data_IF_109424305059
#
_entry.id   IF_109424305059
#
_cell.length_a   1.000
_cell.length_b   1.000
_cell.length_c   1.000
_cell.angle_alpha   90.00
_cell.angle_beta   90.00
_cell.angle_gamma   90.00
#
_symmetry.space_group_name_H-M   'P 1'
#
loop_
_entity.id
_entity.type
_entity.pdbx_description
1 polymer ?
#
# COMPACT_ATOMS: atom_id res chain seq x y z
N UNK A 1 -14.95 18.17 27.57
CA UNK A 1 -14.66 16.77 27.90
C UNK A 1 -13.81 15.99 26.64
N UNK A 2 -12.96 16.50 26.82
CA UNK A 2 -11.58 15.76 26.00
C UNK A 2 -11.90 14.05 25.47
N UNK A 3 -12.01 13.80 25.93
CA UNK A 3 -12.29 12.39 26.06
C UNK A 3 -13.13 11.40 25.26
N UNK A 4 -14.24 12.28 24.48
CA UNK A 4 -15.06 11.66 23.42
C UNK A 4 -14.27 12.14 22.39
N UNK A 5 -13.31 13.19 22.14
CA UNK A 5 -12.58 13.29 20.54
C UNK A 5 -11.79 12.75 20.97
N UNK A 6 -10.81 12.31 21.35
CA UNK A 6 -9.98 11.05 20.71
C UNK A 6 -10.66 9.30 20.54
N UNK A 7 -12.05 9.24 21.18
CA UNK A 7 -12.34 8.19 20.62
C UNK A 7 -12.97 8.02 18.96
N UNK A 8 -13.60 9.84 18.80
CA UNK A 8 -14.00 9.93 17.94
C UNK A 8 -13.09 9.62 16.02
N UNK A 9 -11.90 10.27 16.62
CA UNK A 9 -11.10 10.67 15.89
C UNK A 9 -10.15 9.13 15.20
N UNK A 10 -10.22 8.21 16.47
CA UNK A 10 -10.07 6.84 16.03
C UNK A 10 -10.70 6.03 15.07
N UNK A 11 -12.33 6.02 15.11
CA UNK A 11 -13.09 5.46 14.42
C UNK A 11 -13.06 6.24 12.71
N UNK A 12 -13.10 7.71 12.95
CA UNK A 12 -12.98 8.41 11.85
C UNK A 12 -11.51 7.44 10.60
N UNK A 13 -10.64 7.87 11.60
CA UNK A 13 -9.53 7.11 10.54
C UNK A 13 -9.51 5.55 10.40
N UNK A 14 -10.12 5.04 11.38
CA UNK A 14 -10.47 3.19 10.56
C UNK A 14 -11.21 3.27 9.56
N UNK A 15 -12.46 4.27 9.61
CA UNK A 15 -13.32 4.40 8.70
C UNK A 15 -13.13 4.56 6.97
N UNK A 16 -12.18 5.55 7.28
CA UNK A 16 -11.39 6.24 6.14
C UNK A 16 -10.60 5.56 5.90
N UNK A 17 -9.63 4.89 6.31
CA UNK A 17 -8.35 3.69 6.13
C UNK A 17 -9.08 2.75 5.45
N UNK A 18 -9.79 1.88 6.20
CA UNK A 18 -10.80 0.70 5.27
C UNK A 18 -11.18 0.95 3.91
N UNK A 19 -11.99 2.58 4.01
CA UNK A 19 -12.39 2.87 2.63
C UNK A 19 -11.60 2.70 1.36
N UNK A 20 -10.80 3.86 1.81
CA UNK A 20 -9.22 3.76 0.69
C UNK A 20 -8.41 2.54 0.54
N UNK A 21 -8.69 1.34 1.53
CA UNK A 21 -8.37 0.42 1.55
C UNK A 21 -8.95 -0.73 0.14
N UNK A 22 -9.98 -0.60 0.76
CA UNK A 22 -11.09 -1.47 -0.11
C UNK A 22 -11.41 -0.83 -1.71
N UNK A 23 -11.11 0.28 -1.89
CA UNK A 23 -11.09 1.25 -3.26
C UNK A 23 -9.50 1.04 -4.26
N UNK A 24 -8.78 0.74 -3.18
CA UNK A 24 -7.46 0.23 -3.50
C UNK A 24 -6.70 -1.13 -3.74
N UNK A 25 -7.59 -2.02 -3.38
CA UNK A 25 -7.61 -3.33 -3.17
C UNK A 25 -8.62 -3.72 -4.62
N UNK A 26 -9.80 -3.36 -4.72
CA UNK A 26 -10.68 -3.11 -5.76
C UNK A 26 -10.23 -2.63 -7.31
N UNK A 27 -9.63 -1.49 -7.42
CA UNK A 27 -8.90 -0.86 -8.67
C UNK A 27 -7.59 -1.73 -8.83
N UNK A 28 -6.57 -1.88 -7.83
CA UNK A 28 -5.44 -2.66 -8.22
C UNK A 28 -5.96 -4.29 -8.77
N UNK A 29 -6.39 -4.86 -8.29
CA UNK A 29 -6.41 -6.22 -7.81
C UNK A 29 -7.69 -6.18 -10.01
N UNK A 30 -8.58 -5.24 -10.14
CA UNK A 30 -9.32 -5.06 -11.40
C UNK A 30 -8.10 -5.28 -12.53
N UNK A 31 -6.85 -3.97 -12.32
CA UNK A 31 -6.49 -3.60 -13.36
C UNK A 31 -5.44 -5.04 -13.54
N UNK A 32 -4.85 -5.88 -12.64
CA UNK A 32 -4.27 -6.77 -12.37
C UNK A 32 -4.90 -8.00 -13.47
N UNK A 33 -5.32 -7.98 -13.42
CA UNK A 33 -6.71 -8.88 -13.82
C UNK A 33 -6.83 -8.69 -15.37
N UNK A 34 -7.34 -7.38 -15.35
CA UNK A 34 -7.44 -6.87 -17.24
C UNK A 34 -6.10 -7.11 -17.74
N UNK A 35 -4.95 -6.69 -16.82
CA UNK A 35 -3.62 -7.39 -17.81
C UNK A 35 -3.23 -8.47 -17.58
N UNK A 36 -3.24 -9.59 -16.64
CA UNK A 36 -2.69 -10.78 -17.31
C UNK A 36 -3.69 -11.16 -18.20
N UNK A 37 -5.19 -11.17 -18.59
CA UNK A 37 -6.38 -11.76 -19.53
C UNK A 37 -5.18 -10.91 -21.48
N UNK A 38 -4.66 -9.99 -21.81
CA UNK A 38 -3.91 -9.48 -22.31
C UNK A 38 -3.07 -10.24 -22.47
N UNK A 39 -2.54 -10.71 -23.64
CA UNK A 39 -1.25 -11.54 -24.14
C UNK A 39 -0.08 -11.02 -24.56
N UNK A 40 -0.26 -9.47 -25.04
CA UNK A 40 0.66 -8.49 -25.47
C UNK A 40 1.05 -8.04 -24.41
N UNK A 41 2.37 -8.12 -23.73
CA UNK A 41 2.77 -7.04 -22.21
C UNK A 41 3.60 -5.99 -23.05
N UNK A 42 2.93 -4.73 -22.80
CA UNK A 42 3.66 -3.53 -23.32
C UNK A 42 4.43 -3.33 -22.26
N UNK A 43 5.80 -2.16 -22.36
CA UNK A 43 6.56 -1.51 -21.15
C UNK A 43 5.44 -0.88 -20.50
N UNK A 44 4.65 0.12 -21.06
CA UNK A 44 3.69 0.75 -19.93
C UNK A 44 2.79 -0.56 -18.80
N UNK A 45 2.50 -1.50 -19.83
CA UNK A 45 1.63 -2.53 -19.00
C UNK A 45 2.69 -3.56 -17.65
N UNK A 46 3.86 -3.45 -17.78
CA UNK A 46 5.29 -3.82 -17.01
C UNK A 46 4.82 -2.63 -15.96
N UNK A 47 5.08 -1.70 -15.97
CA UNK A 47 4.90 -0.73 -15.17
C UNK A 47 3.50 -0.61 -14.68
N UNK A 48 2.58 -0.55 -14.98
CA UNK A 48 1.35 -0.42 -14.22
C UNK A 48 1.51 -1.41 -13.05
N UNK A 49 1.79 -2.78 -13.66
CA UNK A 49 1.50 -4.11 -12.90
C UNK A 49 2.15 -4.06 -12.01
N UNK A 50 3.97 -3.22 -11.78
CA UNK A 50 4.53 -2.85 -10.41
C UNK A 50 3.93 -2.00 -9.62
N UNK A 51 3.62 -1.23 -9.87
CA UNK A 51 2.93 0.38 -9.62
C UNK A 51 1.95 -0.95 -8.46
N UNK A 52 0.91 -1.24 -9.10
CA UNK A 52 -0.40 -1.72 -8.76
C UNK A 52 0.11 -2.95 -7.72
N UNK A 53 1.00 -3.67 -7.58
CA UNK A 53 1.30 -4.96 -6.42
C UNK A 53 2.16 -4.22 -5.28
N UNK A 54 3.01 -2.84 -5.64
CA UNK A 54 3.39 -1.70 -4.94
C UNK A 54 2.18 -1.09 -4.02
N UNK A 55 1.37 -0.92 -4.48
CA UNK A 55 0.18 0.07 -3.61
C UNK A 55 -0.50 -0.91 -3.12
N UNK A 56 -0.46 -2.34 -3.38
CA UNK A 56 -1.39 -3.78 -2.91
C UNK A 56 -0.07 -3.86 -1.27
N UNK A 57 0.88 -3.68 -1.62
CA UNK A 57 1.72 -4.25 -0.44
C UNK A 57 1.74 -2.95 0.45
N UNK A 58 2.05 -1.73 -0.23
CA UNK A 58 2.37 -0.57 0.87
C UNK A 58 0.96 0.09 1.73
N UNK A 59 -0.44 -0.45 1.40
CA UNK A 59 -1.73 -0.07 2.06
C UNK A 59 -1.73 -1.66 3.01
N UNK A 60 -1.48 -2.56 2.55
CA UNK A 60 -1.27 -3.72 3.42
C UNK A 60 -0.77 -3.11 4.25
N UNK A 61 0.48 -3.21 4.55
CA UNK A 61 1.58 -2.65 5.40
C UNK A 61 1.01 -1.61 6.22
N UNK A 62 0.55 -0.59 5.81
CA UNK A 62 0.40 0.37 6.07
C UNK A 62 -1.07 0.32 7.28
N UNK A 63 -2.08 -0.69 6.73
CA UNK A 63 -3.38 -0.70 7.48
C UNK A 63 -3.27 -1.97 8.55
N UNK A 64 -1.99 -2.62 8.28
CA UNK A 64 -1.68 -3.49 9.46
C UNK A 64 -1.13 -2.81 10.23
N UNK A 65 -0.01 -1.99 10.33
CA UNK A 65 0.76 -1.37 11.16
C UNK A 65 -0.77 -0.59 12.00
N UNK A 66 -1.00 0.29 11.22
CA UNK A 66 -2.33 1.08 12.42
C UNK A 66 -3.18 0.84 12.85
N UNK A 67 -3.77 -0.81 12.01
CA UNK A 67 -4.38 -1.55 13.20
C UNK A 67 -3.79 -1.84 14.43
N UNK A 68 -2.45 -2.31 14.01
CA UNK A 68 -2.17 -2.95 15.89
C UNK A 68 -1.54 -1.53 16.64
N UNK A 69 -1.15 -0.60 15.67
CA UNK A 69 -1.19 0.59 16.80
C UNK A 69 -2.52 1.39 17.54
N UNK A 70 -3.51 0.77 17.03
CA UNK A 70 -4.76 0.99 17.84
C UNK A 70 -4.89 0.09 18.77
N UNK A 71 -5.02 -1.38 18.65
CA UNK A 71 -5.53 -1.97 19.20
C UNK A 71 -5.09 -1.79 20.74
N UNK A 72 -3.24 -2.01 20.28
CA UNK A 72 -2.52 -1.95 21.53
C UNK A 72 -2.22 -0.57 22.23
N UNK A 73 -3.27 0.18 22.19
CA UNK A 73 -2.85 1.81 22.69
C UNK A 73 -1.60 2.13 22.66
N UNK A 74 -1.03 2.20 21.32
CA UNK A 74 -0.21 2.74 20.75
C UNK A 74 1.60 2.12 20.67
N UNK A 75 1.22 0.74 21.97
CA UNK A 75 2.62 0.40 22.16
C UNK A 75 3.07 -1.30 20.82
N UNK A 76 3.82 -1.21 20.19
CA UNK A 76 3.82 -2.09 19.08
C UNK A 76 4.64 -2.67 19.59
N UNK A 77 3.80 -4.21 19.41
CA UNK A 77 3.62 -5.50 19.71
C UNK A 77 4.19 -6.58 18.86
N UNK A 78 4.24 -6.10 17.74
CA UNK A 78 4.64 -7.33 16.72
C UNK A 78 6.03 -7.19 16.41
N UNK A 79 6.49 -6.64 16.87
CA UNK A 79 8.16 -6.68 17.19
C UNK A 79 8.78 -5.59 16.48
N UNK A 80 10.39 -5.42 15.93
CA UNK A 80 10.82 -4.33 15.87
C UNK A 80 11.27 -4.92 14.24
N UNK A 81 11.28 -5.86 14.42
CA UNK A 81 11.35 -6.69 12.72
C UNK A 81 10.06 -6.43 12.13
N UNK A 82 9.08 -5.95 12.52
CA UNK A 82 7.89 -6.09 11.42
C UNK A 82 8.12 -4.29 10.96
N UNK A 83 8.02 -3.81 11.55
CA UNK A 83 8.17 -2.36 11.90
C UNK A 83 9.27 -1.81 10.60
N UNK A 84 10.05 -2.49 10.48
CA UNK A 84 11.55 -2.35 9.25
C UNK A 84 11.55 -2.78 8.89
N UNK A 85 10.55 -4.37 8.28
CA UNK A 85 9.98 -4.59 7.29
C UNK A 85 9.04 -4.05 6.24
N UNK A 86 8.41 -3.66 7.20
CA UNK A 86 7.15 -2.64 6.43
C UNK A 86 8.02 -1.43 5.63
N UNK A 87 8.78 -0.61 6.24
CA UNK A 87 9.43 0.60 5.76
C UNK A 87 10.75 0.29 5.18
N UNK A 88 10.84 -0.73 4.99
CA UNK A 88 11.83 -1.39 3.80
C UNK A 88 11.24 -2.35 2.65
N UNK A 89 9.88 -2.51 2.61
CA UNK A 89 9.05 -2.89 1.51
C UNK A 89 8.62 -2.04 0.73
N UNK A 90 8.53 -0.66 1.76
CA UNK A 90 7.82 0.85 0.93
C UNK A 90 9.20 1.39 0.36
N UNK A 91 9.74 1.47 0.83
CA UNK A 91 11.17 1.88 -0.54
C UNK A 91 12.02 1.19 -0.94
N UNK A 92 11.92 0.05 -1.12
CA UNK A 92 12.03 -1.00 -2.38
C UNK A 92 11.35 -1.27 -3.28
N UNK A 93 9.81 -0.97 -2.79
CA UNK A 93 8.88 -0.85 -4.30
C UNK A 93 8.85 0.65 -5.18
N UNK A 94 9.36 1.85 -4.01
CA UNK A 94 9.51 2.79 -5.07
C UNK A 94 10.92 2.51 -5.21
N UNK A 95 12.15 2.54 -5.18
CA UNK A 95 12.96 1.96 -5.70
C UNK A 95 12.64 1.50 -7.12
N UNK A 96 12.21 0.37 -6.55
CA UNK A 96 12.31 -0.64 -8.16
C UNK A 96 10.94 0.31 -9.38
N UNK A 97 9.94 1.07 -8.61
CA UNK A 97 9.18 1.73 -9.91
C UNK A 97 10.13 2.86 -10.59
N UNK A 98 10.90 3.45 -9.45
CA UNK A 98 11.67 4.44 -10.12
C UNK A 98 12.46 4.08 -11.03
N UNK A 99 13.48 2.72 -10.82
CA UNK A 99 14.40 2.42 -12.05
C UNK A 99 13.46 1.79 -13.21
N UNK A 100 12.35 1.33 -13.24
CA UNK A 100 11.47 0.98 -13.81
C UNK A 100 10.78 2.10 -15.03
N UNK A 101 10.49 3.38 -14.39
CA UNK A 101 10.27 4.54 -14.65
C UNK A 101 11.75 5.06 -15.83
N UNK A 102 12.83 5.08 -14.93
CA UNK A 102 13.56 5.73 -16.14
C UNK A 102 14.45 4.91 -17.08
N UNK A 103 14.64 3.41 -16.98
CA UNK A 103 14.67 2.39 -18.12
C UNK A 103 13.61 2.69 -19.03
N UNK A 104 12.42 2.81 -18.65
CA UNK A 104 11.41 2.85 -19.47
C UNK A 104 11.32 4.38 -20.61
N UNK A 105 12.17 5.31 -19.92
CA UNK A 105 12.85 6.75 -20.35
C UNK A 105 13.82 6.99 -21.13
N UNK A 106 14.39 5.86 -21.02
CA UNK A 106 15.96 5.55 -21.74
C UNK A 106 15.39 4.91 -23.09
N UNK A 107 14.55 4.32 -22.60
CA UNK A 107 14.44 3.21 -24.17
C UNK A 107 13.55 3.78 -25.20
N UNK A 108 13.26 5.24 -24.36
CA UNK A 108 12.87 5.53 -25.89
C UNK A 108 13.22 6.96 -26.22
#
# INVERSE_FOLDING_TARGET
>A
MPYLQWSTDKYIRIFVLTSIMFITLVGNIYIIFKLIFHHHRTRLQLFILNLAIGDLTICFCTMTSELFLLIYDQEWILGNIACKLTLYIQVVTLASTTFINVAMTYDR
#
